data_IF_840355961230
#
_entry.id   IF_840355961230
#
_cell.length_a   1.000
_cell.length_b   1.000
_cell.length_c   1.000
_cell.angle_alpha   90.00
_cell.angle_beta   90.00
_cell.angle_gamma   90.00
#
_symmetry.space_group_name_H-M   'P 1'
#
loop_
_entity.id
_entity.type
_entity.pdbx_description
1 polymer ?
#
# COMPACT_ATOMS: atom_id res chain seq x y z
N UNK A 1 24.86 -6.08 11.21
CA UNK A 1 25.02 -7.27 9.86
C UNK A 1 23.85 -6.03 8.54
N UNK A 2 24.66 -6.05 7.42
CA UNK A 2 24.06 -5.33 6.49
C UNK A 2 22.60 -7.00 5.63
N UNK A 3 21.40 -6.27 6.53
CA UNK A 3 20.91 -7.10 5.55
C UNK A 3 20.18 -7.26 4.05
N UNK A 4 20.45 -8.40 3.60
CA UNK A 4 19.94 -8.42 1.84
C UNK A 4 19.11 -7.32 1.63
N UNK A 5 18.94 -6.80 0.48
CA UNK A 5 18.16 -5.87 -0.12
C UNK A 5 16.85 -6.93 -0.01
N UNK A 6 15.47 -6.62 0.25
CA UNK A 6 14.36 -7.11 -0.20
C UNK A 6 13.66 -6.39 -1.43
N UNK A 7 13.18 -7.29 -2.19
CA UNK A 7 12.77 -7.34 -2.87
C UNK A 7 10.80 -6.77 -3.29
N UNK A 8 10.49 -5.58 -3.72
CA UNK A 8 9.40 -5.22 -4.02
C UNK A 8 8.65 -5.30 -5.33
N UNK A 9 7.42 -5.81 -5.30
CA UNK A 9 7.01 -6.09 -6.47
C UNK A 9 5.58 -4.95 -6.57
N UNK A 10 5.67 -4.01 -7.64
CA UNK A 10 5.36 -3.17 -7.36
C UNK A 10 4.84 -2.67 -9.30
N UNK A 11 4.10 -1.58 -9.23
CA UNK A 11 4.38 -0.59 -10.22
C UNK A 11 4.00 1.32 -10.14
N UNK A 12 4.68 1.78 -10.68
CA UNK A 12 4.83 2.96 -10.49
C UNK A 12 3.54 4.00 -10.13
N UNK A 13 2.35 3.40 -10.70
CA UNK A 13 1.36 4.37 -10.12
C UNK A 13 0.22 3.80 -8.99
N UNK A 14 1.31 2.85 -8.77
CA UNK A 14 0.09 2.06 -7.35
C UNK A 14 0.63 3.20 -6.02
N UNK A 15 -0.52 3.69 -5.16
CA UNK A 15 -0.67 4.76 -4.06
C UNK A 15 -0.03 3.80 -3.09
N UNK A 16 -0.53 2.61 -2.53
CA UNK A 16 -0.07 1.62 -1.79
C UNK A 16 1.53 1.60 -2.07
N UNK A 17 1.97 1.15 -3.07
CA UNK A 17 3.45 1.46 -3.42
C UNK A 17 4.43 2.23 -3.04
N UNK A 18 3.26 3.47 -3.27
CA UNK A 18 4.17 4.80 -3.28
C UNK A 18 4.30 4.61 -1.73
N UNK A 19 3.54 4.48 -0.40
CA UNK A 19 4.01 4.30 0.41
C UNK A 19 4.93 3.64 1.22
N UNK A 20 4.98 2.55 0.64
CA UNK A 20 6.31 1.65 1.48
C UNK A 20 7.85 2.53 0.48
N UNK A 21 7.04 2.84 -0.87
CA UNK A 21 8.75 3.10 -1.59
C UNK A 21 9.42 5.04 -0.68
N UNK A 22 8.62 5.62 -0.43
CA UNK A 22 8.60 6.50 0.52
C UNK A 22 9.14 6.53 1.57
N UNK A 23 8.36 5.41 2.28
CA UNK A 23 9.00 4.85 3.63
C UNK A 23 10.11 4.45 3.45
N UNK A 24 10.97 3.83 2.80
CA UNK A 24 12.34 3.14 2.29
C UNK A 24 12.86 3.84 2.12
N UNK A 25 12.58 5.19 1.37
CA UNK A 25 13.67 6.64 0.99
C UNK A 25 13.60 7.13 2.29
N UNK A 26 12.93 7.81 2.55
CA UNK A 26 13.02 8.13 4.86
C UNK A 26 13.70 7.54 5.05
N UNK A 27 13.76 6.15 5.68
CA UNK A 27 14.71 5.27 6.49
C UNK A 27 15.98 4.60 5.24
N UNK A 28 16.19 5.23 4.37
CA UNK A 28 17.28 4.90 3.71
C UNK A 28 17.65 3.13 3.38
N UNK A 29 16.56 2.29 3.60
CA UNK A 29 16.61 0.93 3.34
C UNK A 29 17.06 1.20 1.85
N UNK A 30 17.79 -0.08 1.35
CA UNK A 30 18.18 -0.39 -0.18
C UNK A 30 17.01 -1.61 -0.25
N UNK A 31 16.42 -1.34 -1.80
CA UNK A 31 15.64 -2.63 -2.33
C UNK A 31 15.80 -2.73 -3.24
N UNK A 32 15.13 -3.94 -3.76
CA UNK A 32 15.15 -4.37 -5.41
C UNK A 32 13.29 -4.28 -5.97
N UNK A 33 13.38 -3.63 -7.16
CA UNK A 33 12.37 -3.25 -7.69
C UNK A 33 11.98 -4.39 -8.60
N UNK A 34 10.86 -5.04 -8.92
CA UNK A 34 10.40 -6.16 -9.54
C UNK A 34 8.91 -5.19 -10.38
N UNK A 35 8.98 -4.69 -10.91
CA UNK A 35 7.63 -4.12 -11.80
C UNK A 35 6.73 -4.75 -12.63
N UNK A 36 5.44 -5.19 -11.99
CA UNK A 36 4.14 -5.82 -12.22
C UNK A 36 3.45 -5.09 -13.15
N UNK A 37 3.14 -6.03 -13.92
CA UNK A 37 1.70 -5.19 -14.61
C UNK A 37 0.35 -4.31 -13.62
N UNK A 38 -0.11 -3.92 -14.21
CA UNK A 38 -1.15 -2.66 -13.07
C UNK A 38 -2.07 -3.62 -12.87
N UNK A 39 -2.47 -4.46 -14.25
CA UNK A 39 -3.77 -5.74 -13.72
C UNK A 39 -3.10 -7.05 -14.18
N UNK A 40 -3.86 -8.62 -13.31
CA UNK A 40 -3.38 -9.53 -13.67
C UNK A 40 -3.61 -9.86 -15.18
N UNK A 41 -2.58 -10.62 -15.62
CA UNK A 41 -2.16 -12.00 -14.71
C UNK A 41 -0.55 -11.30 -14.23
N UNK A 42 -0.49 -12.22 -13.33
CA UNK A 42 1.31 -11.79 -12.73
C UNK A 42 1.24 -13.25 -11.88
N UNK A 43 1.76 -13.97 -13.63
CA UNK A 43 1.90 -15.24 -12.58
C UNK A 43 2.70 -15.98 -11.74
N UNK A 44 4.05 -15.25 -11.64
CA UNK A 44 4.87 -15.87 -10.95
C UNK A 44 4.68 -15.36 -9.46
N UNK A 45 4.23 -14.14 -9.27
CA UNK A 45 3.68 -13.40 -8.19
C UNK A 45 3.10 -14.06 -7.32
N UNK A 46 1.94 -14.62 -8.41
CA UNK A 46 0.69 -15.66 -7.73
C UNK A 46 1.02 -16.75 -6.81
N UNK A 47 2.26 -17.15 -7.84
CA UNK A 47 2.13 -18.68 -7.39
C UNK A 47 3.43 -18.09 -6.01
N UNK A 48 4.35 -17.27 -6.01
CA UNK A 48 4.90 -16.53 -4.50
C UNK A 48 4.05 -16.21 -3.65
N UNK A 49 3.33 -15.42 -3.70
CA UNK A 49 1.75 -15.07 -2.31
C UNK A 49 0.60 -15.30 -2.69
N UNK A 50 0.69 -17.11 -3.04
CA UNK A 50 -0.65 -17.90 -3.07
C UNK A 50 -1.98 -17.34 -3.65
N UNK A 51 -1.30 -16.41 -4.78
CA UNK A 51 -2.95 -15.92 -4.88
C UNK A 51 -3.18 -14.84 -4.59
N UNK A 52 -2.48 -14.21 -3.39
CA UNK A 52 -3.07 -12.46 -3.15
C UNK A 52 -2.71 -12.09 -4.14
N UNK A 53 -3.88 -10.92 -4.38
CA UNK A 53 -3.95 -10.37 -5.99
C UNK A 53 -3.81 -8.51 -5.74
N UNK A 54 -3.36 -8.10 -4.43
CA UNK A 54 -3.05 -6.67 -4.28
C UNK A 54 -1.84 -6.56 -4.55
N UNK A 55 -1.15 -5.28 -4.79
CA UNK A 55 0.04 -4.65 -4.99
C UNK A 55 0.32 -3.60 -4.10
N UNK A 56 1.58 -3.10 -3.09
CA UNK A 56 2.70 -4.27 -3.33
C UNK A 56 2.68 -5.42 -2.82
N UNK A 57 3.72 -6.21 -2.82
CA UNK A 57 3.99 -7.65 -1.97
C UNK A 57 5.69 -7.20 -2.12
N UNK A 58 6.06 -7.42 -1.21
CA UNK A 58 7.11 -7.61 -0.11
C UNK A 58 8.07 -9.19 -0.05
N UNK A 59 9.28 -9.44 -0.74
CA UNK A 59 10.10 -10.68 -0.74
C UNK A 59 11.33 -10.46 -0.05
N UNK A 60 11.47 -10.93 0.51
CA UNK A 60 12.98 -11.38 1.70
C UNK A 60 13.17 -12.65 1.82
N UNK A 61 14.19 -13.20 1.33
CA UNK A 61 14.52 -14.13 0.53
C UNK A 61 13.72 -14.97 -0.03
N UNK A 62 13.07 -16.33 0.82
CA UNK A 62 11.81 -17.31 0.84
C UNK A 62 10.57 -16.77 1.34
N UNK A 63 10.70 -15.84 1.95
CA UNK A 63 9.57 -14.92 2.87
C UNK A 63 8.78 -13.66 2.02
N UNK A 64 7.40 -13.94 1.92
CA UNK A 64 6.79 -13.19 1.50
C UNK A 64 5.86 -12.43 2.50
N UNK A 65 5.67 -10.90 2.36
CA UNK A 65 5.24 -10.15 2.89
C UNK A 65 3.87 -9.35 2.04
N UNK A 66 2.41 -9.62 2.40
CA UNK A 66 1.30 -9.52 1.89
C UNK A 66 0.61 -8.21 2.84
N UNK A 67 0.00 -7.61 2.56
CA UNK A 67 -0.49 -6.41 3.41
C UNK A 67 0.41 -5.00 3.61
N UNK A 68 0.31 -3.87 3.21
CA UNK A 68 1.39 -2.15 3.65
C UNK A 68 1.61 -2.48 4.95
N UNK A 69 0.59 -2.79 5.95
CA UNK A 69 1.37 -2.47 7.15
C UNK A 69 1.88 -3.53 7.47
N UNK A 70 2.25 -4.83 7.29
CA UNK A 70 3.24 -5.90 7.56
C UNK A 70 4.44 -5.47 7.10
N UNK A 71 4.28 -4.59 5.57
CA UNK A 71 5.36 -4.41 4.91
C UNK A 71 5.84 -3.47 5.21
N UNK A 72 5.24 -2.02 6.08
CA UNK A 72 6.16 -0.97 6.62
C UNK A 72 6.37 -1.29 8.07
N UNK A 73 5.85 -2.52 8.54
CA UNK A 73 6.40 -2.48 10.00
C UNK A 73 8.19 -3.45 9.78
N UNK A 74 8.33 -4.34 8.17
CA UNK A 74 9.34 -5.22 8.29
C UNK A 74 10.55 -4.08 7.68
N UNK A 75 9.82 -3.09 7.10
CA UNK A 75 11.08 -2.08 6.31
C UNK A 75 11.45 -0.78 7.32
N UNK A 76 10.59 -1.08 8.60
CA UNK A 76 10.98 0.28 9.76
C UNK A 76 12.06 -1.16 10.53
N UNK A 77 11.51 -2.05 10.68
CA UNK A 77 12.36 -3.21 11.43
C UNK A 77 14.14 -3.32 10.76
N UNK A 78 13.58 -3.59 9.61
CA UNK A 78 15.33 -3.53 9.06
C UNK A 78 15.87 -2.30 8.61
N UNK A 79 15.55 -1.32 8.98
CA UNK A 79 16.24 0.26 9.32
C UNK A 79 16.72 0.41 10.19
N UNK A 80 16.42 -0.37 11.25
CA UNK A 80 16.99 -0.10 12.60
C UNK A 80 16.82 1.67 13.41
N UNK A 81 16.21 2.01 12.65
CA UNK A 81 15.34 3.55 13.11
C UNK A 81 13.93 3.48 13.15
N UNK A 82 13.55 4.29 14.25
CA UNK A 82 12.05 4.39 15.03
C UNK A 82 11.63 5.73 13.78
N UNK A 83 10.42 5.29 14.04
CA UNK A 83 9.68 6.49 13.61
C UNK A 83 9.34 7.78 14.08
N UNK A 84 9.22 8.67 14.16
CA UNK A 84 8.35 9.63 15.56
C UNK A 84 7.15 8.81 15.99
N UNK A 85 6.51 9.35 17.18
CA UNK A 85 4.92 8.75 17.20
C UNK A 85 4.05 9.22 17.10
N UNK A 86 2.66 8.27 16.53
CA UNK A 86 1.65 8.99 15.91
C UNK A 86 0.83 9.43 16.82
N UNK A 87 -0.02 10.71 17.06
CA UNK A 87 -1.05 11.06 18.37
C UNK A 87 -2.25 10.26 17.80
N UNK A 88 -2.96 10.84 18.08
CA UNK A 88 -4.54 10.57 18.37
C UNK A 88 -5.05 10.90 17.13
N UNK A 89 -4.94 11.96 16.74
CA UNK A 89 -5.27 12.88 15.98
C UNK A 89 -4.14 12.09 14.23
N UNK A 90 -3.55 11.78 14.21
CA UNK A 90 -2.20 11.77 13.07
C UNK A 90 -3.11 9.78 12.73
N UNK A 91 -3.29 9.23 14.09
CA UNK A 91 -4.03 7.74 13.78
C UNK A 91 -4.95 7.95 13.25
N UNK A 92 -6.15 8.85 13.58
CA UNK A 92 -8.08 8.85 12.79
C UNK A 92 -7.39 8.76 11.70
N UNK A 93 -6.66 10.01 11.33
CA UNK A 93 -6.49 10.59 9.85
C UNK A 93 -5.76 9.27 8.93
N UNK A 94 -5.23 8.54 9.58
CA UNK A 94 -4.15 7.54 9.04
C UNK A 94 -5.35 6.77 8.25
N UNK A 95 -6.63 6.37 9.57
CA UNK A 95 -7.26 5.01 9.55
C UNK A 95 -8.24 5.36 8.52
N UNK A 96 -8.81 6.95 7.88
CA UNK A 96 -9.22 7.31 7.14
C UNK A 96 -9.08 7.31 5.60
N UNK A 97 -7.72 7.82 5.79
CA UNK A 97 -6.80 7.34 4.43
C UNK A 97 -6.87 6.33 3.78
N UNK A 98 -6.89 5.46 4.76
CA UNK A 98 -7.08 3.82 4.38
C UNK A 98 -8.05 3.31 3.50
N UNK A 99 -9.18 3.88 4.45
CA UNK A 99 -10.51 3.12 4.36
C UNK A 99 -11.39 4.32 3.10
N UNK A 100 -11.93 5.37 3.74
CA UNK A 100 -13.59 6.02 2.87
C UNK A 100 -12.58 6.64 1.82
N UNK A 101 -12.01 7.28 2.55
CA UNK A 101 -10.81 8.71 1.74
C UNK A 101 -10.31 7.93 0.78
N UNK A 102 -9.29 6.84 0.84
CA UNK A 102 -8.98 5.89 -0.59
C UNK A 102 -10.09 5.82 -1.92
N UNK A 103 -11.32 5.67 -1.59
CA UNK A 103 -12.22 5.54 -2.30
C UNK A 103 -13.00 7.18 -3.07
N UNK A 104 -12.74 7.73 -1.71
CA UNK A 104 -13.31 9.23 -2.41
C UNK A 104 -12.68 9.75 -3.39
N UNK A 105 -11.04 9.31 -2.84
CA UNK A 105 -10.22 10.13 -4.05
C UNK A 105 -10.40 10.13 -5.71
N UNK A 106 -10.80 8.68 -6.06
CA UNK A 106 -10.94 8.16 -7.05
C UNK A 106 -12.33 8.70 -7.57
N UNK A 107 -13.45 8.91 -6.62
CA UNK A 107 -14.62 9.18 -7.18
C UNK A 107 -14.86 10.69 -7.38
N UNK A 108 -14.36 11.38 -6.90
CA UNK A 108 -14.75 13.23 -6.44
C UNK A 108 -14.18 12.84 -7.96
N UNK A 109 -13.58 12.61 -8.52
CA UNK A 109 -13.11 13.41 -10.13
C UNK A 109 -13.97 13.05 -11.10
N UNK A 110 -13.76 13.69 -12.16
CA UNK A 110 -14.41 13.07 -13.66
C UNK A 110 -13.88 12.34 -14.29
N UNK A 111 -14.99 11.37 -14.07
CA UNK A 111 -15.27 9.62 -14.82
C UNK A 111 -14.88 9.78 -15.76
N UNK A 112 -15.14 10.65 -16.65
CA UNK A 112 -14.62 10.82 -17.97
C UNK A 112 -13.48 11.23 -18.23
N UNK A 113 -12.67 12.21 -17.61
CA UNK A 113 -11.00 12.07 -17.51
C UNK A 113 -10.53 11.42 -17.01
N UNK A 114 -10.86 10.47 -15.93
CA UNK A 114 -10.16 9.07 -15.60
C UNK A 114 -10.08 8.23 -16.86
N UNK A 115 -11.16 7.55 -17.38
CA UNK A 115 -11.45 6.90 -18.22
C UNK A 115 -10.30 7.36 -19.78
N UNK A 116 -10.48 9.09 -20.06
CA UNK A 116 -9.70 9.17 -21.27
C UNK A 116 -8.25 8.80 -20.77
N UNK A 117 -7.78 9.39 -19.35
CA UNK A 117 -6.58 9.50 -19.34
C UNK A 117 -6.18 7.58 -19.04
N UNK A 118 -7.01 6.40 -18.85
CA UNK A 118 -6.65 5.22 -18.77
C UNK A 118 -6.21 4.79 -20.15
N UNK A 119 -7.91 5.37 -20.98
CA UNK A 119 -7.19 4.85 -22.40
C UNK A 119 -5.92 5.31 -23.21
N UNK A 120 -5.65 6.43 -22.87
CA UNK A 120 -4.01 6.93 -23.29
C UNK A 120 -3.42 6.42 -22.86
N UNK A 121 -3.45 5.39 -21.72
CA UNK A 121 -2.18 5.23 -21.20
C UNK A 121 -2.14 3.35 -21.40
N UNK A 122 -3.22 2.98 -21.12
CA UNK A 122 -3.32 1.31 -21.79
C UNK A 122 -3.84 0.98 -22.64
N UNK A 123 -4.44 1.83 -23.86
CA UNK A 123 -5.18 2.34 -24.73
C UNK A 123 -6.88 1.69 -24.43
N UNK A 124 -7.60 1.80 -25.40
CA UNK A 124 -9.14 1.24 -25.28
C UNK A 124 -9.41 -0.09 -25.11
N UNK A 125 -8.51 -1.39 -25.17
CA UNK A 125 -8.76 -2.56 -24.87
C UNK A 125 -8.61 -2.44 -23.22
N UNK A 126 -7.06 -2.09 -23.01
CA UNK A 126 -6.40 -2.49 -21.78
C UNK A 126 -7.93 -1.41 -20.75
N UNK A 127 -7.83 -0.38 -21.26
CA UNK A 127 -8.88 0.13 -20.20
C UNK A 127 -10.19 -0.76 -19.95
N UNK A 128 -10.94 -1.04 -20.71
CA UNK A 128 -11.91 -1.83 -20.28
C UNK A 128 -11.78 -3.29 -20.20
N UNK A 129 -10.65 -3.95 -19.95
CA UNK A 129 -10.22 -4.90 -19.24
C UNK A 129 -9.92 -4.25 -17.55
N UNK A 130 -9.00 -2.97 -17.60
CA UNK A 130 -8.71 -2.57 -15.91
C UNK A 130 -10.69 -2.72 -15.43
N UNK A 131 -10.78 -1.70 -16.44
CA UNK A 131 -12.28 -1.48 -15.50
C UNK A 131 -13.42 -2.49 -14.89
N UNK A 132 -13.01 -3.61 -15.93
CA UNK A 132 -13.76 -5.29 -15.76
C UNK A 132 -12.74 -6.02 -14.72
N UNK A 133 -11.69 -5.70 -14.38
CA UNK A 133 -11.16 -6.26 -13.41
C UNK A 133 -11.14 -5.29 -11.73
N UNK A 134 -10.94 -4.21 -11.95
CA UNK A 134 -12.29 -3.30 -10.97
C UNK A 134 -13.11 -3.33 -10.47
N UNK A 135 -14.08 -4.24 -11.48
CA UNK A 135 -15.34 -4.16 -10.78
C UNK A 135 -15.43 -5.66 -10.12
N UNK A 136 -14.67 -6.59 -10.51
CA UNK A 136 -14.19 -7.94 -10.06
C UNK A 136 -13.91 -7.60 -8.98
N UNK A 137 -12.96 -6.99 -8.42
CA UNK A 137 -12.01 -6.44 -7.19
C UNK A 137 -13.15 -5.93 -6.23
N UNK A 138 -14.09 -4.96 -6.71
CA UNK A 138 -14.77 -4.74 -5.58
C UNK A 138 -16.16 -5.02 -5.23
N UNK A 139 -16.16 -6.40 -6.19
CA UNK A 139 -17.48 -7.08 -6.19
C UNK A 139 -16.94 -7.70 -4.27
N UNK A 140 -18.13 -7.69 -3.62
CA UNK A 140 -18.57 -8.23 -2.49
C UNK A 140 -18.49 -7.59 -1.27
N UNK A 141 -18.11 -6.54 -1.09
CA UNK A 141 -17.52 -5.22 0.23
C UNK A 141 -16.59 -4.19 0.39
N UNK A 142 -16.89 -3.25 -0.99
CA UNK A 142 -16.57 -2.08 -1.16
C UNK A 142 -17.39 -1.05 0.05
N UNK A 143 -16.16 -0.37 0.32
CA UNK A 143 -17.67 0.77 1.29
C UNK A 143 -18.59 1.30 0.25
N UNK A 144 -19.99 1.03 0.90
CA UNK A 144 -21.11 1.34 -0.11
C UNK A 144 -20.51 2.47 -1.28
N UNK A 145 -20.79 2.37 -2.31
CA UNK A 145 -20.89 2.74 -3.23
C UNK A 145 -21.21 4.20 -3.48
N UNK A 146 -19.98 5.61 -2.63
CA UNK A 146 -19.74 6.70 -2.81
C UNK A 146 -20.51 7.34 -3.79
N UNK A 147 -21.41 8.07 -3.63
CA UNK A 147 -21.58 9.28 -4.63
C UNK A 147 -20.51 10.62 -5.35
N UNK A 148 -20.43 11.22 -6.08
CA UNK A 148 -19.85 11.74 -6.29
C UNK A 148 -19.55 12.74 -5.37
N UNK A 149 -20.69 13.03 -4.85
CA UNK A 149 -21.02 14.68 -4.09
C UNK A 149 -20.67 14.10 -2.73
N UNK A 150 -20.85 12.88 -2.11
CA UNK A 150 -19.94 12.48 -0.87
C UNK A 150 -19.16 12.14 -0.98
N UNK A 151 -18.27 11.39 -1.77
CA UNK A 151 -16.94 11.43 -2.07
C UNK A 151 -16.38 12.79 -2.24
N UNK A 152 -16.62 13.87 -2.88
CA UNK A 152 -16.07 15.57 -2.88
C UNK A 152 -15.63 15.51 -1.48
N UNK A 153 -17.15 15.49 -0.53
CA UNK A 153 -17.24 15.80 0.55
C UNK A 153 -16.43 15.11 1.58
N UNK A 154 -16.32 13.68 1.91
CA UNK A 154 -15.33 12.83 1.98
C UNK A 154 -13.53 13.38 2.27
N UNK A 155 -13.42 13.56 1.12
CA UNK A 155 -12.06 14.22 0.45
C UNK A 155 -11.78 15.45 0.94
N UNK A 156 -12.68 16.43 1.15
CA UNK A 156 -13.07 17.97 1.04
C UNK A 156 -11.79 18.09 2.71
N UNK A 157 -12.83 16.94 3.46
CA UNK A 157 -12.85 17.29 4.78
C UNK A 157 -11.73 16.69 5.51
N UNK A 158 -11.53 15.87 4.82
CA UNK A 158 -9.95 15.00 5.05
C UNK A 158 -8.72 15.91 4.71
N UNK A 159 -8.74 16.69 3.78
CA UNK A 159 -7.81 17.66 3.35
C UNK A 159 -7.71 18.89 4.35
N UNK A 160 -9.17 18.90 5.11
CA UNK A 160 -9.26 20.36 5.95
C UNK A 160 -8.95 19.60 7.84
N UNK A 161 -9.18 18.75 7.81
CA UNK A 161 -8.38 18.33 9.17
C UNK A 161 -7.07 17.64 9.36
N UNK A 162 -6.17 17.30 7.68
CA UNK A 162 -4.89 17.10 7.32
C UNK A 162 -4.28 18.63 7.52
N UNK A 163 -5.06 19.27 7.10
CA UNK A 163 -4.24 21.03 6.93
C UNK A 163 -4.21 21.65 7.97
N UNK A 164 -5.42 21.50 8.85
CA UNK A 164 -5.34 21.89 10.53
C UNK A 164 -4.37 21.26 11.25
N UNK A 165 -3.77 20.05 11.61
CA UNK A 165 -2.58 19.31 11.76
C UNK A 165 -1.56 19.93 11.29
N UNK A 166 -1.18 20.09 10.11
CA UNK A 166 -0.16 20.17 9.67
C UNK A 166 0.03 22.25 9.92
N UNK A 167 -0.87 22.93 10.68
CA UNK A 167 -0.73 24.40 10.43
C UNK A 167 0.66 24.91 11.22
N UNK A 168 0.78 24.04 12.69
CA UNK A 168 1.74 24.33 13.59
C UNK A 168 2.47 23.06 13.58
N UNK A 169 2.97 21.95 12.67
CA UNK A 169 4.13 21.05 12.75
C UNK A 169 4.73 20.57 11.18
N UNK A 170 5.52 20.37 11.08
CA UNK A 170 5.93 20.19 9.53
C UNK A 170 5.57 18.61 9.00
N UNK A 171 5.17 17.79 10.19
CA UNK A 171 4.81 16.40 9.81
C UNK A 171 3.48 15.87 10.63
N UNK A 172 3.17 14.75 10.15
CA UNK A 172 1.85 14.44 11.28
C UNK A 172 2.59 13.75 12.84
N UNK A 173 3.95 13.72 12.47
CA UNK A 173 4.78 13.26 13.52
C UNK A 173 5.49 14.01 14.67
N UNK A 174 4.84 15.44 14.03
CA UNK A 174 5.73 16.67 14.28
C UNK A 174 6.89 17.42 13.80
N UNK A 175 8.10 17.39 14.21
CA UNK A 175 9.40 17.86 13.30
C UNK A 175 9.76 16.61 12.57
N UNK A 176 9.01 15.42 12.63
CA UNK A 176 9.82 14.30 11.86
C UNK A 176 8.46 13.39 11.42
N UNK A 177 8.84 12.94 10.17
CA UNK A 177 7.19 11.97 10.03
C UNK A 177 7.38 11.02 10.74
N UNK A 178 6.00 10.65 11.04
CA UNK A 178 5.21 9.11 11.79
C UNK A 178 4.67 8.18 10.73
N UNK A 179 4.06 6.92 11.40
CA UNK A 179 3.25 5.55 9.62
C UNK A 179 2.61 6.86 9.47
N UNK A 180 1.50 7.45 9.78
CA UNK A 180 0.31 8.42 9.27
C UNK A 180 0.53 8.95 8.07
N UNK A 181 1.77 10.07 8.49
CA UNK A 181 2.42 10.80 7.07
C UNK A 181 1.98 9.90 5.69
N UNK A 182 2.76 8.93 5.70
CA UNK A 182 3.34 7.78 5.04
C UNK A 182 1.44 7.59 4.34
N UNK A 183 0.91 6.82 5.30
CA UNK A 183 -0.71 6.61 5.20
C UNK A 183 -1.63 7.71 4.50
N UNK A 184 -1.69 8.91 4.93
CA UNK A 184 -2.17 10.26 4.48
C UNK A 184 -1.49 10.74 3.14
N UNK A 185 -0.73 10.21 2.91
CA UNK A 185 0.05 10.86 1.51
C UNK A 185 -0.37 10.02 0.20
N UNK A 186 -0.65 8.45 0.46
CA UNK A 186 -1.33 7.91 -0.65
C UNK A 186 -2.36 8.19 -1.18
N UNK A 187 -3.12 8.47 -0.67
CA UNK A 187 -4.77 8.99 -1.75
C UNK A 187 -4.88 10.05 -2.04
N UNK A 188 -3.93 11.03 -1.74
CA UNK A 188 -3.40 12.59 -2.39
C UNK A 188 -2.80 12.34 -3.60
N UNK A 189 -1.90 11.37 -3.04
CA UNK A 189 -1.18 11.02 -4.60
C UNK A 189 -1.89 10.06 -5.93
N UNK A 190 -2.77 9.41 -5.38
CA UNK A 190 -3.73 8.67 -6.12
C UNK A 190 -4.77 9.67 -6.90
N UNK A 191 -4.99 11.02 -6.37
CA UNK A 191 -6.19 11.57 -6.29
C UNK A 191 -5.65 12.35 -7.53
N UNK A 192 -4.22 12.68 -7.28
CA UNK A 192 -3.07 14.00 -8.52
C UNK A 192 -3.19 12.78 -9.55
N UNK A 193 -2.73 11.80 -9.27
CA UNK A 193 -2.01 10.79 -10.39
C UNK A 193 -3.61 10.57 -11.37
N UNK A 194 -4.89 10.47 -10.74
CA UNK A 194 -6.20 10.85 -11.83
C UNK A 194 -6.32 11.96 -11.78
N UNK A 195 -5.87 12.83 -11.56
CA UNK A 195 -6.45 14.58 -12.31
C UNK A 195 -7.57 14.50 -11.42
N UNK A 196 -8.02 13.97 -10.22
CA UNK A 196 -9.08 14.52 -9.59
C UNK A 196 -8.87 15.36 -8.33
N UNK A 197 -8.10 15.81 -8.44
CA UNK A 197 -7.42 16.76 -7.66
C UNK A 197 -6.31 17.73 -8.57
N UNK A 198 -6.28 19.10 -8.62
CA UNK A 198 -4.83 20.14 -9.19
C UNK A 198 -4.49 20.34 -7.48
N UNK A 199 -2.95 20.37 -7.74
CA UNK A 199 -2.40 21.13 -6.74
C UNK A 199 -2.97 22.37 -5.99
N UNK A 200 -2.87 23.35 -6.89
CA UNK A 200 -3.74 24.35 -6.86
C UNK A 200 -4.95 24.53 -5.79
N UNK A 201 -5.99 23.09 -5.97
CA UNK A 201 -6.68 23.16 -5.11
C UNK A 201 -7.07 22.59 -3.46
N UNK A 202 -5.12 21.83 -3.40
CA UNK A 202 -4.87 21.49 -2.08
C UNK A 202 -4.48 22.44 -1.27
N UNK A 203 -5.15 22.84 0.18
CA UNK A 203 -4.97 23.25 1.41
C UNK A 203 -3.25 23.88 1.33
N UNK A 204 -2.88 25.13 1.67
CA UNK A 204 -1.41 25.41 1.49
C UNK A 204 -0.68 24.95 2.57
N UNK A 205 -1.01 24.34 3.38
CA UNK A 205 -0.24 23.39 4.65
C UNK A 205 0.11 22.13 3.82
N UNK A 206 -1.31 21.25 3.26
CA UNK A 206 -1.17 19.80 2.56
C UNK A 206 -0.48 20.47 1.68
N UNK A 207 -0.14 21.07 0.45
CA UNK A 207 0.72 21.34 -0.80
C UNK A 207 2.03 21.04 0.04
N UNK A 208 2.87 21.96 0.78
CA UNK A 208 3.70 22.06 1.23
C UNK A 208 4.48 20.60 1.92
N UNK A 209 3.20 19.90 2.56
CA UNK A 209 3.59 18.75 3.22
C UNK A 209 4.02 17.76 2.45
N UNK A 210 3.02 17.61 0.89
CA UNK A 210 3.04 17.12 -0.11
C UNK A 210 4.84 17.14 -0.66
N UNK A 211 4.98 18.30 -0.87
CA UNK A 211 6.32 18.42 -1.43
C UNK A 211 7.49 17.93 -0.74
N UNK A 212 7.26 18.05 0.55
CA UNK A 212 8.57 17.42 2.17
C UNK A 212 8.46 15.46 1.46
N UNK A 213 7.13 15.23 1.63
CA UNK A 213 6.87 13.62 1.55
C UNK A 213 7.48 13.21 0.31
N UNK A 214 7.16 14.16 -1.12
CA UNK A 214 8.05 13.43 -2.12
C UNK A 214 9.31 13.56 -2.15
N UNK A 215 10.06 14.79 -1.49
CA UNK A 215 11.53 14.77 -1.16
C UNK A 215 12.28 13.74 -0.79
N UNK A 216 11.55 12.70 -0.08
CA UNK A 216 12.27 11.28 0.29
C UNK A 216 12.71 10.56 -0.73
N UNK A 217 12.07 10.65 -1.88
CA UNK A 217 12.21 9.43 -3.07
C UNK A 217 11.45 8.33 -2.61
N UNK A 218 12.46 7.49 -3.14
CA UNK A 218 12.15 5.64 -3.49
C UNK A 218 13.89 5.24 -2.60
N UNK A 219 14.54 6.28 -2.16
CA UNK A 219 15.98 5.25 -1.66
C UNK A 219 16.88 4.84 -3.12
N UNK A 220 17.50 4.12 -2.55
CA UNK A 220 18.36 3.88 -3.88
C UNK A 220 17.44 2.26 -3.59
N UNK A 221 17.72 1.43 -5.06
CA UNK A 221 16.82 0.55 -5.49
C UNK A 221 17.64 0.07 -6.97
N UNK A 222 17.55 -0.92 -7.41
CA UNK A 222 18.06 -1.89 -8.75
C UNK A 222 17.25 -2.84 -9.13
N UNK A 223 16.83 -2.48 -10.64
CA UNK A 223 15.83 -3.07 -10.95
C UNK A 223 16.26 -4.73 -10.93
N UNK A 224 15.15 -5.88 -10.65
CA UNK A 224 15.65 -7.65 -11.55
C UNK A 224 14.20 -7.49 -11.97
N UNK A 225 14.47 -9.10 -12.48
CA UNK A 225 13.73 -9.33 -13.20
C UNK A 225 13.00 -10.06 -12.12
N UNK A 226 11.56 -11.04 -12.97
CA UNK A 226 10.56 -11.28 -11.84
C UNK A 226 10.92 -13.09 -11.68
N UNK A 227 12.01 -13.70 -12.47
CA UNK A 227 12.83 -14.70 -13.06
C UNK A 227 14.16 -14.69 -11.84
N UNK A 228 14.82 -13.79 -11.85
CA UNK A 228 15.57 -13.32 -10.60
C UNK A 228 14.68 -13.60 -9.22
N UNK A 229 14.25 -13.10 -9.07
CA UNK A 229 13.09 -13.07 -7.70
C UNK A 229 12.85 -14.10 -7.11
N UNK A 230 12.29 -15.51 -8.46
CA UNK A 230 11.94 -16.67 -8.17
C UNK A 230 12.86 -17.10 -7.60
N UNK A 231 14.07 -17.28 -8.43
CA UNK A 231 14.89 -17.69 -8.04
C UNK A 231 15.80 -17.53 -6.61
N UNK A 232 15.86 -16.46 -6.75
CA UNK A 232 16.21 -15.96 -5.00
C UNK A 232 15.44 -17.07 -4.09
N UNK A 233 13.93 -16.60 -4.12
CA UNK A 233 13.18 -17.51 -3.43
C UNK A 233 13.43 -18.86 -3.14
N UNK A 234 13.61 -19.53 -4.59
CA UNK A 234 14.10 -20.53 -4.12
C UNK A 234 15.20 -21.48 -4.11
N UNK A 235 16.41 -20.20 -4.04
CA UNK A 235 17.47 -20.65 -3.25
C UNK A 235 17.50 -20.39 -1.78
N UNK A 236 16.42 -19.85 -0.89
CA UNK A 236 16.72 -19.81 0.44
C UNK A 236 15.82 -20.79 1.31
N UNK A 237 16.01 -21.11 2.22
CA UNK A 237 14.76 -21.62 3.16
C UNK A 237 14.00 -20.60 4.01
N UNK A 238 12.83 -20.72 4.01
CA UNK A 238 11.89 -19.27 4.81
C UNK A 238 13.06 -19.68 6.30
N UNK A 239 12.39 -18.16 7.03
CA UNK A 239 12.64 -17.69 7.87
C UNK A 239 12.54 -18.83 9.40
N UNK A 240 12.97 -19.29 10.44
CA UNK A 240 12.11 -19.73 11.30
C UNK A 240 11.33 -18.87 11.80
N UNK A 241 9.90 -19.79 11.85
CA UNK A 241 8.92 -19.02 13.08
C UNK A 241 9.30 -18.42 14.43
N UNK A 242 8.84 -17.49 14.49
CA UNK A 242 8.64 -17.15 15.70
C UNK A 242 7.92 -18.19 16.53
N UNK A 243 8.67 -18.60 18.03
CA UNK A 243 7.62 -19.34 18.88
C UNK A 243 6.32 -19.19 19.05
N UNK A 244 5.75 -20.00 18.62
CA UNK A 244 4.06 -19.49 18.52
C UNK A 244 3.43 -19.17 19.73
N UNK A 245 3.05 -17.87 20.02
CA UNK A 245 1.88 -18.19 21.12
C UNK A 245 0.99 -19.25 21.22
N UNK A 246 1.28 -20.01 23.08
CA UNK A 246 0.66 -21.21 23.31
C UNK A 246 -1.27 -21.36 23.13
N UNK A 247 -1.43 -19.97 23.17
CA UNK A 247 -2.83 -19.25 23.51
C UNK A 247 -3.77 -19.21 21.90
N UNK A 248 -2.97 -19.36 21.00
CA UNK A 248 -3.96 -19.24 19.66
C UNK A 248 -4.68 -20.30 19.31
N UNK A 249 -6.23 -20.10 19.64
CA UNK A 249 -7.01 -21.05 19.26
C UNK A 249 -6.86 -22.05 17.89
N UNK A 250 -6.21 -21.41 16.78
CA UNK A 250 -6.10 -22.01 16.03
C UNK A 250 -4.78 -22.47 15.26
N UNK A 251 -3.95 -22.49 16.39
CA UNK A 251 -3.03 -22.83 15.96
C UNK A 251 -2.85 -24.50 15.64
N UNK A 252 -2.10 -25.19 14.59
CA UNK A 252 -1.98 -26.30 13.89
C UNK A 252 -3.06 -26.67 12.88
N UNK A 253 -4.59 -25.50 12.97
CA UNK A 253 -5.80 -25.96 12.04
C UNK A 253 -5.56 -25.43 10.68
N UNK A 254 -6.36 -26.14 9.56
CA UNK A 254 -6.65 -25.77 8.75
C UNK A 254 -7.67 -24.66 8.17
N UNK A 255 -7.20 -23.65 7.98
CA UNK A 255 -8.29 -22.11 8.07
C UNK A 255 -8.01 -21.79 6.18
N UNK A 256 -9.03 -20.99 6.24
CA UNK A 256 -8.89 -19.99 5.32
C UNK A 256 -8.82 -18.65 5.59
N UNK A 257 -8.08 -17.69 4.69
CA UNK A 257 -8.12 -16.22 4.90
C UNK A 257 -8.69 -15.62 4.08
N UNK A 258 -9.41 -14.97 4.08
CA UNK A 258 -10.09 -13.96 3.71
C UNK A 258 -9.65 -12.71 3.67
N UNK A 259 -9.66 -11.31 2.78
CA UNK A 259 -9.50 -10.14 2.94
C UNK A 259 -11.32 -9.67 3.53
N UNK A 260 -11.07 -9.11 4.42
CA UNK A 260 -12.42 -8.77 4.66
C UNK A 260 -13.40 -7.42 3.71
N UNK A 261 -12.13 -6.23 3.22
CA UNK A 261 -12.94 -5.29 1.92
C UNK A 261 -12.77 -5.58 0.63
N UNK A 262 -11.62 -5.49 -0.02
CA UNK A 262 -11.75 -6.14 -1.34
C UNK A 262 -10.39 -7.00 -1.88
N UNK A 263 -10.98 -7.54 -3.03
CA UNK A 263 -9.59 -8.78 -3.89
C UNK A 263 -9.90 -9.69 -2.64
N UNK A 264 -10.64 -9.61 -2.54
CA UNK A 264 -11.34 -11.16 -1.55
C UNK A 264 -11.01 -12.63 -2.34
N UNK A 265 -10.07 -12.77 -2.09
CA UNK A 265 -9.39 -14.16 -2.65
C UNK A 265 -8.53 -14.62 -1.46
N UNK A 266 -9.63 -15.66 -1.18
CA UNK A 266 -8.96 -17.37 0.09
C UNK A 266 -7.70 -17.38 -0.16
N UNK A 267 -7.04 -17.81 0.34
CA UNK A 267 -6.06 -18.18 0.57
C UNK A 267 -6.20 -19.45 1.40
N UNK A 268 -5.82 -20.53 2.11
CA UNK A 268 -5.97 -21.66 2.94
C UNK A 268 -4.87 -22.39 3.14
N UNK A 269 -4.47 -22.68 4.31
CA UNK A 269 -3.32 -23.03 4.85
C UNK A 269 -3.46 -23.39 6.84
N UNK A 270 -2.46 -24.17 6.92
CA UNK A 270 -2.10 -24.33 8.66
C UNK A 270 -1.80 -23.30 9.10
N UNK A 271 -2.69 -22.69 10.30
CA UNK A 271 -1.49 -21.84 11.21
C UNK A 271 -0.81 -22.25 12.40
N UNK A 272 0.60 -21.97 11.34
CA UNK A 272 1.58 -22.10 12.10
C UNK A 272 2.26 -20.99 12.96
N UNK A 273 1.80 -19.47 12.98
CA UNK A 273 2.16 -18.63 13.48
C UNK A 273 0.87 -17.39 13.39
N UNK A 274 0.48 -16.91 14.10
CA UNK A 274 -0.15 -15.50 13.91
C UNK A 274 0.45 -14.30 14.36
N UNK A 275 0.65 -13.62 13.70
CA UNK A 275 0.88 -11.47 14.43
C UNK A 275 -0.23 -11.32 14.87
N UNK A 276 0.23 -10.42 15.74
CA UNK A 276 -1.50 -9.52 16.32
C UNK A 276 -2.26 -8.71 14.74
N UNK A 277 -1.99 -8.86 13.91
CA UNK A 277 -2.84 -7.86 12.85
C UNK A 277 -3.03 -8.74 11.46
N UNK A 278 -2.68 -9.97 11.34
CA UNK A 278 -2.61 -11.05 10.46
C UNK A 278 -1.98 -12.01 10.20
N UNK A 279 -2.85 -13.53 9.94
CA UNK A 279 -2.19 -14.64 10.08
C UNK A 279 -0.71 -14.57 8.71
N UNK A 280 -0.08 -14.58 9.31
CA UNK A 280 1.09 -14.77 7.81
C UNK A 280 0.89 -16.28 7.19
N UNK A 281 0.61 -16.65 6.26
CA UNK A 281 0.51 -18.13 5.62
C UNK A 281 1.71 -18.30 4.93
N UNK A 282 2.83 -18.87 5.35
CA UNK A 282 3.87 -19.77 4.39
C UNK A 282 3.42 -20.75 3.58
#
# INVERSE_FOLDING_TARGET
MSSSPFILYHYPASPYAEKVRLLAGYLGVSWQSVEVPIQPPRDQLAILAGGYRRIPVMQCGADIFCDTAVICDEVISRSGRDLASCSEAASALATRAETDVFFAAIRQGSQLKTAIGLTMMLGFKGMLAFAKDRASFAQGHGPAAQTPDVAKSVFSSFLRDLDQVLASQSYLGGDAPCLSDFCCYHPIFLAQGFKSIQDSALPAGVRAWMVRMAGFGWGQYSAVSSDEAMAAAKAQEPSPLPEASADHPDLGQWVTVTPLDTGRVPVTGTVSYTHLTLPTIR
#
